data_IF_482077823935
#
_entry.id   IF_482077823935
#
_cell.length_a   1.000
_cell.length_b   1.000
_cell.length_c   1.000
_cell.angle_alpha   90.00
_cell.angle_beta   90.00
_cell.angle_gamma   90.00
#
_symmetry.space_group_name_H-M   'P 1'
#
loop_
_entity.id
_entity.type
_entity.pdbx_description
1 polymer ?
#
# COMPACT_ATOMS: atom_id res chain seq x y z
N UNK A 1 36.71 21.38 26.53
CA UNK A 1 35.20 21.64 26.21
C UNK A 1 34.58 21.41 24.76
N UNK A 2 35.58 21.53 23.65
CA UNK A 2 35.14 20.97 22.21
C UNK A 2 35.19 19.60 22.03
N UNK A 3 35.50 18.98 22.90
CA UNK A 3 35.73 17.50 22.55
C UNK A 3 34.20 16.76 22.78
N UNK A 4 33.38 17.27 23.86
CA UNK A 4 32.12 17.14 24.25
C UNK A 4 31.44 17.52 23.55
N UNK A 5 31.44 18.26 22.73
CA UNK A 5 30.60 18.86 21.34
C UNK A 5 30.78 17.85 20.50
N UNK A 6 31.77 17.77 19.67
CA UNK A 6 32.07 16.39 18.87
C UNK A 6 31.13 15.45 19.28
N UNK A 7 31.45 14.70 20.60
CA UNK A 7 30.93 13.69 21.39
C UNK A 7 29.24 13.63 20.80
N UNK A 8 28.81 14.55 21.14
CA UNK A 8 27.22 14.67 21.72
C UNK A 8 26.62 15.13 20.02
N UNK A 9 27.24 15.60 18.92
CA UNK A 9 27.19 15.10 17.46
C UNK A 9 27.09 14.00 17.00
N UNK A 10 28.35 13.77 17.10
CA UNK A 10 28.44 11.58 16.61
C UNK A 10 27.13 11.07 16.75
N UNK A 11 26.80 10.72 18.74
CA UNK A 11 25.76 10.22 19.32
C UNK A 11 24.09 10.60 18.95
N UNK A 12 24.05 12.10 18.49
CA UNK A 12 23.10 12.36 18.07
C UNK A 12 22.74 12.14 16.14
N UNK A 13 23.80 11.99 15.65
CA UNK A 13 24.06 11.17 14.30
C UNK A 13 23.82 9.81 14.17
N UNK A 14 24.18 9.00 15.07
CA UNK A 14 24.04 7.90 15.12
C UNK A 14 22.18 7.23 15.65
N UNK A 15 21.99 7.89 17.05
CA UNK A 15 20.65 7.97 17.16
C UNK A 15 19.92 8.30 16.20
N UNK A 16 19.76 9.21 15.28
CA UNK A 16 19.09 9.74 14.07
C UNK A 16 19.05 8.69 13.11
N UNK A 17 20.44 8.36 12.81
CA UNK A 17 20.55 7.01 11.17
C UNK A 17 19.75 5.69 11.91
N UNK A 18 20.23 5.40 13.08
CA UNK A 18 19.59 3.78 13.74
C UNK A 18 17.78 4.18 13.83
N UNK A 19 17.58 5.43 14.36
CA UNK A 19 15.59 5.45 14.25
C UNK A 19 14.88 5.11 13.04
N UNK A 20 16.01 5.93 11.95
CA UNK A 20 15.55 5.93 10.31
C UNK A 20 15.40 4.47 10.04
N UNK A 21 16.63 3.31 10.33
CA UNK A 21 16.14 1.96 9.88
C UNK A 21 15.43 1.56 10.80
N UNK A 22 15.33 1.63 11.93
CA UNK A 22 13.81 1.17 12.78
C UNK A 22 12.56 1.24 11.72
N UNK A 23 12.56 2.58 11.76
CA UNK A 23 11.32 3.34 11.12
C UNK A 23 11.29 2.35 9.48
N UNK A 24 12.18 2.36 8.75
CA UNK A 24 12.08 1.91 7.55
C UNK A 24 12.24 0.06 7.67
N UNK A 25 12.58 -0.71 8.87
CA UNK A 25 12.63 -2.21 9.22
C UNK A 25 10.74 -2.35 9.39
N UNK A 26 10.49 -1.88 10.47
CA UNK A 26 9.09 -1.67 10.55
C UNK A 26 7.96 -0.99 9.42
N UNK A 27 8.17 -0.51 8.32
CA UNK A 27 7.61 -0.11 7.54
C UNK A 27 7.75 -1.36 5.96
N UNK A 28 8.32 -1.77 6.07
CA UNK A 28 8.93 -3.00 5.04
C UNK A 28 8.06 -4.01 6.10
N UNK A 29 8.41 -4.30 7.44
CA UNK A 29 7.20 -5.23 7.81
C UNK A 29 5.64 -5.20 7.37
N UNK A 30 5.40 -4.24 7.59
CA UNK A 30 3.86 -3.69 7.66
C UNK A 30 3.03 -3.76 6.10
N UNK A 31 3.72 -3.19 5.29
CA UNK A 31 3.91 -3.95 3.66
C UNK A 31 4.02 -5.23 3.78
N UNK A 32 4.79 -6.20 3.63
CA UNK A 32 4.59 -7.41 4.14
C UNK A 32 3.01 -8.14 4.44
N UNK A 33 2.94 -7.35 5.46
CA UNK A 33 1.30 -7.63 6.28
C UNK A 33 0.70 -6.91 4.92
N UNK A 34 0.74 -6.02 4.33
CA UNK A 34 -0.87 -5.93 3.80
C UNK A 34 -0.80 -6.37 2.29
N UNK A 35 0.34 -6.79 1.38
CA UNK A 35 0.84 -7.76 0.66
C UNK A 35 -0.07 -8.96 0.66
N UNK A 36 -0.13 -9.30 1.92
CA UNK A 36 -0.59 -10.70 2.09
C UNK A 36 -2.32 -10.87 2.31
N UNK A 37 -2.72 -9.19 3.37
CA UNK A 37 -4.18 -9.18 2.99
C UNK A 37 -4.96 -8.90 2.00
N UNK A 38 -4.27 -8.35 1.07
CA UNK A 38 -5.02 -7.58 -0.27
C UNK A 38 -4.81 -9.14 -1.47
N UNK A 39 -4.28 -9.95 -0.74
CA UNK A 39 -3.87 -11.63 -1.72
C UNK A 39 -4.92 -12.00 -1.43
N UNK A 40 -5.26 -12.47 -0.09
CA UNK A 40 -6.42 -13.14 0.49
C UNK A 40 -7.90 -12.39 0.34
N UNK A 41 -7.64 -11.22 0.74
CA UNK A 41 -8.99 -10.43 0.26
C UNK A 41 -9.64 -10.82 -1.85
N UNK A 42 -8.35 -10.37 -2.80
CA UNK A 42 -9.16 -10.68 -3.66
C UNK A 42 -9.22 -11.73 -4.18
N UNK A 43 -8.52 -13.13 -3.30
CA UNK A 43 -8.98 -14.54 -3.62
C UNK A 43 -10.37 -14.57 -3.99
N UNK A 44 -11.43 -14.26 -2.82
CA UNK A 44 -12.55 -13.94 -2.81
C UNK A 44 -12.93 -12.92 -3.56
N UNK A 45 -12.58 -11.91 -3.94
CA UNK A 45 -13.68 -10.73 -4.40
C UNK A 45 -12.80 -10.80 -6.10
N UNK A 46 -12.10 -10.89 -6.49
CA UNK A 46 -11.76 -10.97 -8.02
C UNK A 46 -12.46 -12.69 -8.59
N UNK A 47 -12.39 -12.43 -9.71
CA UNK A 47 -13.00 -13.86 -10.79
C UNK A 47 -12.22 -13.26 -12.16
N UNK A 48 -12.71 -14.85 -12.84
CA UNK A 48 -12.17 -14.45 -14.23
C UNK A 48 -12.78 -13.46 -15.28
N UNK A 49 -13.55 -12.61 -14.97
CA UNK A 49 -14.16 -11.84 -15.84
C UNK A 49 -13.86 -10.58 -15.00
N UNK A 50 -13.30 -10.52 -13.76
CA UNK A 50 -12.66 -8.94 -12.99
C UNK A 50 -11.37 -8.09 -14.12
N UNK A 51 -11.92 -6.93 -14.36
CA UNK A 51 -11.07 -6.57 -15.47
C UNK A 51 -9.89 -5.92 -14.53
N UNK A 52 -8.84 -5.56 -15.05
CA UNK A 52 -7.24 -4.80 -14.59
C UNK A 52 -7.85 -3.68 -13.25
N UNK A 53 -8.91 -2.49 -13.79
CA UNK A 53 -9.45 -1.59 -12.83
C UNK A 53 -9.56 -2.51 -11.04
N UNK A 54 -10.38 -3.59 -11.66
CA UNK A 54 -10.66 -4.70 -10.31
C UNK A 54 -9.28 -5.28 -9.58
N UNK A 55 -8.29 -5.33 -10.58
CA UNK A 55 -7.67 -5.73 -9.66
C UNK A 55 -6.82 -5.06 -9.67
N UNK A 56 -6.39 -3.80 -9.54
CA UNK A 56 -5.85 -2.59 -9.36
C UNK A 56 -6.87 -1.79 -7.83
N UNK A 57 -7.80 -1.52 -8.02
CA UNK A 57 -8.88 -1.70 -6.89
C UNK A 57 -8.64 -2.58 -5.45
N UNK A 58 -8.29 -3.83 -5.45
CA UNK A 58 -8.36 -5.08 -4.84
C UNK A 58 -6.84 -4.87 -4.29
N UNK A 59 -5.86 -4.44 -4.57
CA UNK A 59 -3.95 -4.14 -4.49
C UNK A 59 -4.29 -2.40 -4.06
N UNK A 60 -5.22 -1.76 -3.78
CA UNK A 60 -5.10 -0.42 -3.65
C UNK A 60 -4.26 -0.08 -1.82
N UNK A 61 -4.85 -1.07 -1.42
CA UNK A 61 -3.21 -0.42 -0.11
C UNK A 61 -1.96 -1.12 -0.54
N UNK A 62 -1.69 -2.08 -1.51
CA UNK A 62 -0.03 -2.79 -1.58
C UNK A 62 0.12 -1.75 -2.64
N UNK A 63 -0.38 -1.30 -3.46
CA UNK A 63 -0.21 0.09 -4.30
C UNK A 63 -0.13 1.21 -3.49
N UNK A 64 -0.72 1.73 -2.47
CA UNK A 64 -0.76 2.72 -2.49
C UNK A 64 0.84 2.95 -1.12
N UNK A 65 0.91 1.87 -0.42
CA UNK A 65 2.35 1.58 0.33
C UNK A 65 3.39 1.49 -0.57
N UNK A 66 3.96 0.50 -1.43
CA UNK A 66 4.53 0.46 -2.59
C UNK A 66 4.88 2.06 -3.31
N UNK A 67 4.17 2.88 -3.09
CA UNK A 67 4.03 4.61 -3.68
C UNK A 67 5.11 5.59 -2.40
N UNK A 68 4.52 4.79 -1.17
CA UNK A 68 4.96 5.69 -0.34
C UNK A 68 6.47 5.55 -0.48
N UNK A 69 6.41 4.03 -0.10
CA UNK A 69 8.35 3.46 0.11
C UNK A 69 9.51 3.99 -0.77
N UNK A 70 8.39 3.92 -2.14
CA UNK A 70 9.36 4.24 -3.29
C UNK A 70 9.51 5.65 -3.37
N UNK A 71 8.87 6.58 -2.98
CA UNK A 71 8.82 8.20 -2.96
C UNK A 71 9.92 8.40 -1.66
N UNK A 72 10.12 8.01 -0.64
CA UNK A 72 10.76 7.60 0.43
C UNK A 72 12.21 7.02 -0.05
N UNK A 73 12.25 6.40 -0.69
CA UNK A 73 13.62 6.14 -1.39
C UNK A 73 14.76 6.96 -2.63
N UNK A 74 13.47 7.33 -2.84
CA UNK A 74 13.59 8.55 -3.60
C UNK A 74 14.22 9.77 -3.54
N UNK A 75 13.55 10.12 -2.48
CA UNK A 75 13.90 11.30 -1.28
C UNK A 75 15.05 11.21 -0.69
N UNK A 76 15.49 10.34 -0.18
CA UNK A 76 16.68 10.16 -0.02
C UNK A 76 17.71 9.88 -0.55
N UNK A 77 17.82 9.21 -2.34
CA UNK A 77 18.82 9.67 -2.71
C UNK A 77 18.17 10.97 -2.92
N UNK A 78 17.63 11.72 -3.54
CA UNK A 78 17.86 12.87 -3.57
C UNK A 78 18.89 13.74 -2.53
N UNK A 79 18.45 13.55 -1.58
CA UNK A 79 18.98 14.54 -0.22
C UNK A 79 20.50 13.75 -0.54
N UNK A 80 21.01 12.49 -0.95
CA UNK A 80 21.96 12.34 -0.60
C UNK A 80 22.65 13.20 -2.28
N UNK A 81 22.27 13.27 -3.39
CA UNK A 81 22.93 14.12 -4.48
C UNK A 81 22.25 15.59 -4.65
N UNK A 82 22.00 15.76 -3.39
CA UNK A 82 22.16 17.60 -3.10
C UNK A 82 23.30 18.39 -4.12
N UNK A 83 24.39 17.46 -3.44
CA UNK A 83 25.98 18.69 -4.19
C UNK A 83 26.74 17.56 -5.00
N UNK A 84 26.09 16.96 -5.67
CA UNK A 84 26.83 15.87 -6.75
C UNK A 84 25.64 16.29 -7.78
N UNK A 85 26.68 16.35 -9.06
CA UNK A 85 25.54 17.08 -10.36
C UNK A 85 25.57 15.22 -10.92
N UNK A 86 23.80 15.17 -10.59
CA UNK A 86 23.22 14.32 -11.13
C UNK A 86 23.46 14.51 -12.89
N UNK A 87 23.56 12.75 -13.61
CA UNK A 87 23.36 12.90 -14.82
C UNK A 87 22.39 13.27 -15.25
N UNK A 88 21.46 14.21 -16.65
CA UNK A 88 19.81 14.02 -16.66
C UNK A 88 19.30 12.88 -17.42
N UNK A 89 19.87 11.84 -17.42
CA UNK A 89 18.80 10.26 -17.35
C UNK A 89 18.50 10.13 -16.35
N UNK A 90 19.30 10.09 -15.23
CA UNK A 90 19.29 9.34 -13.83
C UNK A 90 18.22 11.12 -12.99
N UNK A 91 18.32 12.28 -13.74
CA UNK A 91 17.37 13.17 -13.11
C UNK A 91 15.58 13.16 -13.66
N UNK A 92 15.86 12.53 -14.79
CA UNK A 92 14.70 11.92 -15.97
C UNK A 92 13.81 10.49 -15.12
N UNK A 93 14.55 9.85 -15.05
CA UNK A 93 13.81 8.34 -14.02
C UNK A 93 13.51 8.71 -12.77
N UNK A 94 14.63 9.32 -12.43
CA UNK A 94 13.72 9.83 -10.85
C UNK A 94 12.00 10.63 -11.09
N UNK A 95 12.36 11.78 -11.76
CA UNK A 95 11.05 12.63 -12.33
C UNK A 95 9.95 11.85 -12.86
N UNK A 96 10.00 10.63 -13.46
CA UNK A 96 9.18 9.58 -13.66
C UNK A 96 8.79 8.56 -12.84
N UNK A 97 9.52 8.07 -12.24
CA UNK A 97 9.45 6.93 -10.75
C UNK A 97 8.48 8.20 -9.85
N UNK A 98 8.97 9.12 -9.88
CA UNK A 98 7.83 10.30 -8.75
C UNK A 98 6.70 10.19 -9.16
N UNK A 99 6.38 10.67 -10.73
CA UNK A 99 5.18 10.65 -11.16
C UNK A 99 4.09 9.84 -10.84
N UNK A 100 4.63 8.36 -11.44
CA UNK A 100 3.96 7.55 -11.44
C UNK A 100 3.53 6.67 -10.32
N UNK A 101 3.99 7.34 -8.89
CA UNK A 101 4.06 7.45 -7.54
C UNK A 101 2.86 8.03 -7.03
N UNK A 102 3.00 9.61 -7.48
CA UNK A 102 1.74 10.09 -7.39
C UNK A 102 0.36 9.33 -8.43
N UNK A 103 0.31 8.78 -9.60
CA UNK A 103 -0.37 8.46 -10.23
C UNK A 103 -1.29 7.11 -9.42
N UNK A 104 -0.35 6.76 -8.77
CA UNK A 104 -0.43 5.37 -8.09
C UNK A 104 -1.42 5.89 -6.86
N UNK A 105 -0.88 6.77 -5.91
CA UNK A 105 -1.94 7.19 -4.85
C UNK A 105 -3.30 8.35 -5.29
N UNK A 106 -2.99 8.49 -6.23
CA UNK A 106 -4.70 9.54 -6.95
C UNK A 106 -5.12 8.51 -7.19
N UNK A 107 -4.77 7.04 -7.95
CA UNK A 107 -5.62 5.99 -8.02
C UNK A 107 -6.56 5.45 -6.77
N UNK A 108 -5.64 5.33 -5.49
CA UNK A 108 -5.49 4.49 -4.39
C UNK A 108 -6.66 5.63 -3.54
N UNK A 109 -6.88 6.25 -3.91
CA UNK A 109 -7.86 7.71 -3.07
C UNK A 109 -9.21 7.60 -3.98
N UNK A 110 -9.03 7.18 -5.52
CA UNK A 110 -10.65 6.87 -6.26
C UNK A 110 -10.60 5.44 -5.59
N UNK A 111 -10.07 4.29 -5.44
CA UNK A 111 -10.76 3.15 -4.96
C UNK A 111 -10.84 3.28 -3.74
N UNK A 112 -10.36 3.37 -2.95
CA UNK A 112 -11.01 3.79 -1.54
C UNK A 112 -12.58 4.40 -1.33
N UNK A 113 -12.64 5.99 -1.93
CA UNK A 113 -13.51 6.44 -2.28
C UNK A 113 -15.06 5.39 -3.30
N UNK A 114 -14.39 4.73 -4.10
CA UNK A 114 -15.58 3.70 -4.47
C UNK A 114 -16.07 2.52 -3.21
N UNK A 115 -15.17 2.01 -2.60
CA UNK A 115 -14.96 1.51 -1.67
C UNK A 115 -16.04 1.57 -0.20
N UNK A 116 -16.22 3.37 -0.42
CA UNK A 116 -16.89 4.03 0.78
C UNK A 116 -18.51 4.24 -0.10
N UNK A 117 -18.25 3.73 -1.02
CA UNK A 117 -19.72 4.01 -2.04
C UNK A 117 -20.12 2.61 -1.78
N UNK A 118 -19.61 1.50 -2.18
CA UNK A 118 -19.97 0.53 -1.89
C UNK A 118 -20.49 -0.22 -0.96
N UNK A 119 -19.99 0.58 -0.09
CA UNK A 119 -20.21 -0.25 1.84
C UNK A 119 -21.66 1.03 2.51
N UNK A 120 -21.83 2.27 1.73
CA UNK A 120 -22.78 2.98 2.08
C UNK A 120 -24.01 2.58 1.13
N UNK A 121 -24.10 1.96 0.25
CA UNK A 121 -24.90 1.41 -0.54
C UNK A 121 -24.62 0.24 -1.49
N UNK A 122 -25.13 -1.03 -0.03
CA UNK A 122 -24.86 -2.72 -0.22
C UNK A 122 -26.47 -2.33 -1.08
N UNK A 123 -26.39 -3.49 -2.30
CA UNK A 123 -27.09 -4.15 -3.16
C UNK A 123 -27.65 -5.21 -2.47
N UNK A 124 -29.00 -5.32 -2.19
CA UNK A 124 -29.53 -6.31 -1.64
C UNK A 124 -29.63 -7.91 -3.15
N UNK A 125 -28.98 -9.09 -2.92
CA UNK A 125 -29.22 -9.91 -3.55
C UNK A 125 -30.76 -10.34 -4.23
N UNK A 126 -31.35 -10.24 -5.03
CA UNK A 126 -32.82 -10.16 -5.50
C UNK A 126 -32.92 -12.04 -5.42
N UNK A 127 -33.82 -12.22 -4.70
CA UNK A 127 -34.25 -13.52 -4.71
C UNK A 127 -33.72 -14.59 -3.43
N UNK A 128 -32.66 -13.88 -3.10
CA UNK A 128 -31.81 -14.95 -1.66
C UNK A 128 -32.79 -14.14 -0.51
N UNK A 129 -33.48 -15.29 0.25
CA UNK A 129 -34.36 -14.63 1.80
C UNK A 129 -32.94 -15.41 3.05
N UNK A 130 -31.85 -15.94 2.40
CA UNK A 130 -31.54 -16.68 3.44
C UNK A 130 -29.79 -17.06 3.50
N UNK A 131 -29.18 -16.32 3.95
CA UNK A 131 -27.53 -16.94 3.66
C UNK A 131 -27.10 -18.36 3.04
N UNK A 132 -27.91 -19.10 3.68
CA UNK A 132 -28.13 -20.85 3.74
C UNK A 132 -28.10 -21.04 1.95
N UNK A 133 -29.08 -20.40 0.95
CA UNK A 133 -29.22 -20.41 -0.22
C UNK A 133 -28.73 -20.29 -1.04
N UNK A 134 -27.04 -19.48 -0.54
CA UNK A 134 -25.71 -19.29 -1.57
C UNK A 134 -24.84 -20.65 -1.50
N UNK A 135 -25.21 -21.12 -0.59
CA UNK A 135 -24.08 -22.55 -0.13
C UNK A 135 -23.56 -23.01 -1.79
N UNK A 136 -22.78 -23.19 -1.74
CA UNK A 136 -22.21 -23.82 -2.85
C UNK A 136 -21.73 -22.95 -4.41
N UNK A 137 -22.58 -21.83 -4.08
CA UNK A 137 -22.48 -20.66 -5.37
C UNK A 137 -21.15 -19.95 -5.09
N UNK A 138 -20.46 -20.62 -4.65
CA UNK A 138 -18.50 -20.15 -4.53
C UNK A 138 -18.46 -18.61 -3.41
N UNK A 139 -19.92 -18.05 -3.14
CA UNK A 139 -20.12 -17.31 -2.31
C UNK A 139 -18.98 -16.95 -0.65
N UNK A 140 -19.00 -15.67 -0.70
CA UNK A 140 -18.00 -15.82 0.70
C UNK A 140 -18.49 -14.62 1.36
N UNK A 141 -19.05 -15.00 2.66
CA UNK A 141 -19.82 -13.73 3.78
C UNK A 141 -18.44 -13.28 4.23
N UNK A 142 -18.07 -11.89 4.33
CA UNK A 142 -17.29 -10.77 4.77
C UNK A 142 -17.95 -10.56 6.19
N UNK A 143 -17.28 -10.20 7.13
CA UNK A 143 -17.30 -9.58 8.38
C UNK A 143 -15.92 -8.61 9.51
N UNK A 144 -15.77 -7.30 9.31
CA UNK A 144 -14.66 -6.92 9.50
C UNK A 144 -13.71 -7.11 9.08
N UNK A 145 -13.41 -7.65 7.29
CA UNK A 145 -12.54 -8.13 6.78
C UNK A 145 -12.04 -9.65 6.87
N UNK A 146 -12.90 -9.76 7.41
CA UNK A 146 -12.87 -11.64 7.92
C UNK A 146 -13.80 -12.37 6.67
N UNK A 147 -13.25 -12.19 5.44
CA UNK A 147 -13.63 -13.63 4.60
C UNK A 147 -13.94 -15.12 5.32
N UNK A 148 -15.24 -15.29 4.88
CA UNK A 148 -15.74 -16.82 5.30
C UNK A 148 -16.85 -17.64 4.35
N UNK A 149 -16.32 -18.52 3.88
CA UNK A 149 -16.73 -19.18 2.51
C UNK A 149 -17.89 -20.00 3.24
N UNK A 150 -19.08 -20.03 2.34
CA UNK A 150 -19.79 -20.20 2.39
C UNK A 150 -19.96 -21.79 2.47
N UNK A 151 -20.72 -22.72 3.59
CA UNK A 151 -20.61 -23.96 4.17
C UNK A 151 -21.89 -24.25 4.68
N UNK A 152 -21.87 -26.13 4.79
CA UNK A 152 -23.34 -26.45 5.29
C UNK A 152 -22.79 -26.94 6.60
#
# INVERSE_FOLDING_TARGET
MKSNAIQFEINTLGARRYFKWIVYGLLLINFGFYVRYDWMIAGHTLNSSSTILDWTRAYAVTIDESAWMILLILFELETRFINNSLSPIKALIMRAVRIGCYVSIAHTLYAFAVYVEELSRPQLIEGVSDLCELVGDGASYTYNLIYTTLST
#
